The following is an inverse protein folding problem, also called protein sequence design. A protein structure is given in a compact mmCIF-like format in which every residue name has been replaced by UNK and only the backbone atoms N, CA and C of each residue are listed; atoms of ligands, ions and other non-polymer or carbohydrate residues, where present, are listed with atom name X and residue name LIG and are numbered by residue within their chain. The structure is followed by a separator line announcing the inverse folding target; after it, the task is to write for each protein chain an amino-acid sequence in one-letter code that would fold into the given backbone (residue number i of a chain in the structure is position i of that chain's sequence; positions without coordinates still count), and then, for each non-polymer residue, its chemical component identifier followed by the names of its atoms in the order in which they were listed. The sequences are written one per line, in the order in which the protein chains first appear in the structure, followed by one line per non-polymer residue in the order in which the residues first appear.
data_IF_351359221817
#
_entry.id   IF_351359221817
#
_cell.length_a   1.000
_cell.length_b   1.000
_cell.length_c   1.000
_cell.angle_alpha   90.00
_cell.angle_beta   90.00
_cell.angle_gamma   90.00
#
_symmetry.space_group_name_H-M   'P 1'
#
loop_
_entity.id
_entity.type
_entity.pdbx_description
1 polymer ?
#
# COMPACT_ATOMS: atom_id res chain seq x y z
N UNK A 1 -5.89 -15.61 3.13
CA UNK A 1 -5.87 -16.13 2.18
C UNK A 1 -7.19 -16.16 1.33
N UNK A 2 -8.28 -17.22 2.34
CA UNK A 2 -9.73 -17.33 1.87
C UNK A 2 -10.30 -16.05 2.11
N UNK A 3 -9.75 -15.20 2.92
CA UNK A 3 -10.46 -13.76 2.67
C UNK A 3 -9.49 -13.17 1.07
N UNK A 4 -8.57 -12.94 1.41
CA UNK A 4 -7.92 -12.63 0.00
C UNK A 4 -8.50 -13.03 -1.55
N UNK A 5 -8.84 -14.03 -1.04
CA UNK A 5 -9.48 -14.66 -2.74
C UNK A 5 -10.72 -14.27 -2.60
N UNK A 6 -10.96 -13.97 -1.44
CA UNK A 6 -12.45 -13.62 -1.82
C UNK A 6 -13.10 -11.92 -1.55
N UNK A 7 -12.13 -10.99 -1.34
CA UNK A 7 -11.88 -9.90 -1.60
C UNK A 7 -10.63 -9.40 -2.86
N UNK A 8 -10.61 -10.52 -3.54
CA UNK A 8 -9.47 -10.44 -4.79
C UNK A 8 -10.74 -9.90 -5.86
N UNK A 9 -9.87 -9.18 -7.15
CA UNK A 9 -10.68 -9.23 -8.41
C UNK A 9 -10.87 -10.36 -8.95
N UNK A 10 -12.25 -10.59 -9.56
CA UNK A 10 -12.62 -11.91 -10.25
C UNK A 10 -11.82 -12.06 -11.59
N UNK A 11 -11.00 -10.86 -11.89
CA UNK A 11 -10.02 -10.96 -13.29
C UNK A 11 -8.77 -11.37 -12.73
N UNK A 12 -8.14 -10.82 -11.61
CA UNK A 12 -7.27 -11.53 -10.99
C UNK A 12 -7.11 -12.73 -10.66
N UNK A 13 -8.10 -13.82 -9.57
CA UNK A 13 -8.49 -14.46 -9.41
C UNK A 13 -8.69 -15.53 -10.56
N UNK A 14 -9.45 -15.02 -11.84
CA UNK A 14 -9.42 -16.08 -13.28
C UNK A 14 -7.88 -16.45 -13.19
N UNK A 15 -7.21 -15.71 -13.59
CA UNK A 15 -5.42 -15.66 -13.69
C UNK A 15 -5.11 -17.23 -13.27
N UNK A 16 -5.58 -17.26 -11.99
CA UNK A 16 -4.82 -18.35 -10.96
C UNK A 16 -6.09 -19.33 -11.25
N UNK A 17 -6.85 -19.74 -11.87
CA UNK A 17 -7.32 -20.63 -12.52
C UNK A 17 -6.86 -21.77 -13.45
N UNK A 18 -6.24 -21.19 -13.89
CA UNK A 18 -5.55 -21.79 -15.42
C UNK A 18 -5.54 -23.56 -15.12
N UNK A 19 -5.30 -24.54 -16.69
CA UNK A 19 -5.65 -25.80 -16.69
C UNK A 19 -4.23 -26.25 -15.70
N UNK A 20 -3.09 -25.53 -15.79
CA UNK A 20 -1.75 -25.79 -14.75
C UNK A 20 -1.75 -26.26 -13.34
N UNK A 21 -2.43 -24.93 -12.73
CA UNK A 21 -2.59 -25.32 -11.31
C UNK A 21 -3.36 -26.59 -10.66
N UNK A 22 -4.78 -26.55 -11.49
CA UNK A 22 -5.44 -27.52 -11.81
C UNK A 22 -4.94 -29.08 -11.95
N UNK A 23 -4.38 -29.02 -12.82
CA UNK A 23 -3.86 -30.40 -13.44
C UNK A 23 -2.16 -30.94 -12.17
N UNK A 24 -1.99 -29.86 -11.49
CA UNK A 24 -0.69 -30.08 -10.33
C UNK A 24 -1.44 -29.99 -9.01
N UNK A 25 -2.56 -29.89 -9.01
CA UNK A 25 -3.51 -29.95 -7.80
C UNK A 25 -4.02 -31.46 -7.68
N UNK A 26 -4.13 -31.92 -8.84
CA UNK A 26 -4.76 -33.44 -9.19
C UNK A 26 -3.61 -34.08 -8.88
N UNK A 27 -3.00 -33.77 -9.98
CA UNK A 27 -1.37 -34.50 -9.20
C UNK A 27 -0.78 -35.03 -7.89
N UNK A 28 -0.90 -34.04 -7.17
CA UNK A 28 -0.59 -33.81 -5.97
C UNK A 28 -0.98 -34.36 -4.91
N UNK A 29 -2.66 -34.64 -5.26
CA UNK A 29 -3.91 -34.97 -4.30
C UNK A 29 -4.30 -36.62 -4.81
N UNK A 30 -4.13 -37.26 -5.84
CA UNK A 30 -5.06 -38.25 -6.42
C UNK A 30 -4.03 -39.32 -5.92
N UNK A 31 -2.47 -39.65 -5.93
CA UNK A 31 -1.68 -40.19 -6.12
C UNK A 31 -1.57 -40.92 -4.33
N UNK A 32 -0.91 -39.93 -3.27
CA UNK A 32 -0.99 -40.16 -2.27
C UNK A 32 -2.92 -40.60 -1.35
N UNK A 33 -3.96 -40.38 -1.99
CA UNK A 33 -4.74 -40.50 -1.44
C UNK A 33 -5.68 -41.93 -1.87
N UNK A 34 -4.84 -42.50 -3.28
CA UNK A 34 -5.14 -43.97 -3.75
C UNK A 34 -4.39 -44.26 -2.98
N UNK A 35 -3.09 -44.13 -2.68
CA UNK A 35 -2.26 -44.78 -1.86
C UNK A 35 -2.55 -45.10 -0.53
N UNK A 36 -3.17 -43.77 0.23
CA UNK A 36 -3.83 -44.13 1.87
C UNK A 36 -5.13 -44.96 1.65
N UNK A 37 -5.70 -45.14 0.23
CA UNK A 37 -7.07 -46.07 0.48
C UNK A 37 -6.28 -47.80 -0.26
N UNK A 38 -5.67 -47.73 -1.03
CA UNK A 38 -5.14 -48.91 -1.16
C UNK A 38 -4.19 -49.40 -0.22
N UNK A 39 -3.47 -48.76 0.73
CA UNK A 39 -2.16 -49.33 1.30
C UNK A 39 -2.59 -49.99 2.84
N UNK A 40 -2.92 -50.90 2.76
CA UNK A 40 -2.31 -52.01 3.93
C UNK A 40 -1.26 -51.41 4.90
N UNK A 41 -0.59 -50.17 4.60
CA UNK A 41 0.64 -50.25 5.92
C UNK A 41 0.92 -50.81 6.56
N UNK A 42 2.01 -51.92 6.25
CA UNK A 42 2.74 -52.70 7.54
C UNK A 42 2.70 -51.76 8.53
N UNK A 43 3.02 -52.17 9.93
CA UNK A 43 3.32 -51.77 10.48
C UNK A 43 4.33 -51.96 10.50
N UNK A 44 5.72 -50.54 10.73
CA UNK A 44 6.75 -50.45 10.79
C UNK A 44 8.18 -51.44 11.84
N UNK A 45 6.78 -51.60 13.30
CA UNK A 45 7.57 -52.34 14.36
C UNK A 45 6.11 -53.31 14.52
N UNK A 46 5.93 -54.62 14.70
CA UNK A 46 5.17 -55.45 15.42
C UNK A 46 5.38 -55.58 16.51
N UNK A 47 4.61 -54.21 17.09
CA UNK A 47 4.25 -54.19 18.78
C UNK A 47 2.80 -54.64 19.43
N UNK A 48 2.76 -56.29 18.97
CA UNK A 48 2.07 -57.10 20.04
C UNK A 48 0.20 -56.63 19.73
N UNK A 49 -0.06 -57.26 19.92
CA UNK A 49 -1.78 -56.76 20.05
C UNK A 49 -2.41 -56.38 21.56
N UNK A 50 -3.03 -55.40 21.58
CA UNK A 50 -3.57 -54.65 22.79
C UNK A 50 -3.35 -53.01 23.04
N UNK A 51 -4.19 -52.65 24.38
CA UNK A 51 -4.33 -50.95 24.38
C UNK A 51 -2.87 -50.41 24.68
N UNK A 52 -2.01 -51.39 25.16
CA UNK A 52 -0.43 -50.63 25.50
C UNK A 52 0.11 -50.77 24.31
N UNK A 53 -0.06 -51.62 23.29
CA UNK A 53 0.98 -51.68 22.17
C UNK A 53 0.74 -50.75 21.19
N UNK A 54 -1.24 -50.21 21.04
CA UNK A 54 -1.22 -49.19 20.42
C UNK A 54 -1.20 -47.68 20.89
N UNK A 55 -0.80 -47.66 22.27
CA UNK A 55 -0.61 -45.93 23.02
C UNK A 55 0.86 -45.59 22.46
N UNK A 56 1.96 -47.32 22.29
CA UNK A 56 3.47 -46.84 21.47
C UNK A 56 3.18 -46.28 20.31
N UNK A 57 2.32 -47.20 19.33
CA UNK A 57 2.70 -47.10 18.11
C UNK A 57 1.89 -45.74 18.18
N UNK A 58 1.23 -45.13 18.51
CA UNK A 58 0.51 -43.85 18.60
C UNK A 58 1.78 -42.62 18.67
N UNK A 59 2.58 -42.96 19.82
CA UNK A 59 3.09 -41.79 20.45
C UNK A 59 4.20 -41.93 19.25
N UNK A 60 5.23 -43.22 18.84
CA UNK A 60 6.18 -43.23 17.73
C UNK A 60 5.69 -42.19 16.55
N UNK A 61 4.09 -42.57 16.03
CA UNK A 61 4.06 -41.69 14.90
C UNK A 61 3.96 -40.29 15.23
N UNK A 62 3.30 -39.98 15.95
CA UNK A 62 3.34 -38.35 16.50
C UNK A 62 4.91 -38.19 16.89
N UNK A 63 5.68 -38.87 17.48
CA UNK A 63 7.14 -38.26 17.05
C UNK A 63 7.74 -38.33 16.57
N UNK A 64 7.50 -39.29 15.50
CA UNK A 64 7.97 -39.27 14.18
C UNK A 64 7.25 -37.99 13.35
N UNK A 65 6.04 -37.51 13.52
CA UNK A 65 5.29 -36.49 12.89
C UNK A 65 6.34 -35.47 13.13
N UNK A 66 6.31 -34.89 14.49
CA UNK A 66 6.96 -34.14 15.36
C UNK A 66 8.31 -33.86 14.74
N UNK A 67 9.27 -34.77 14.51
CA UNK A 67 10.89 -34.40 14.50
C UNK A 67 10.71 -34.41 12.44
N UNK A 68 9.58 -34.81 11.79
CA UNK A 68 9.50 -34.39 10.54
C UNK A 68 8.67 -32.92 10.76
N UNK A 69 7.97 -32.57 11.60
CA UNK A 69 8.00 -31.08 11.39
C UNK A 69 8.75 -30.18 11.74
N UNK A 70 9.98 -30.16 12.54
CA UNK A 70 10.57 -29.94 13.43
C UNK A 70 11.90 -29.64 12.13
N UNK A 71 12.29 -30.78 11.88
CA UNK A 71 13.34 -30.65 10.64
C UNK A 71 12.93 -30.36 9.53
N UNK A 72 11.60 -29.67 9.37
CA UNK A 72 10.71 -29.06 8.19
C UNK A 72 11.28 -27.37 8.17
N UNK A 73 10.71 -27.07 9.42
CA UNK A 73 11.30 -25.94 10.08
C UNK A 73 12.36 -25.19 10.25
N UNK A 74 13.89 -26.12 10.54
CA UNK A 74 15.10 -25.72 10.65
C UNK A 74 15.63 -25.98 9.30
N UNK A 75 15.03 -26.40 8.16
CA UNK A 75 15.18 -26.48 6.92
C UNK A 75 15.14 -25.04 6.35
N UNK A 76 13.84 -24.73 6.70
CA UNK A 76 12.69 -23.42 6.12
C UNK A 76 14.07 -21.93 6.36
N UNK A 77 13.93 -22.28 8.42
CA UNK A 77 15.09 -21.32 8.96
C UNK A 77 16.81 -21.12 8.32
N UNK A 78 16.96 -22.34 8.28
CA UNK A 78 18.47 -22.16 6.95
C UNK A 78 18.47 -21.64 6.14
N UNK A 79 17.36 -21.83 4.91
CA UNK A 79 17.06 -21.33 3.48
C UNK A 79 16.48 -20.52 3.79
N UNK A 80 15.98 -19.16 4.61
CA UNK A 80 14.73 -18.34 4.67
C UNK A 80 14.87 -17.32 3.56
N UNK A 81 16.01 -16.77 2.93
CA UNK A 81 15.94 -15.65 2.46
C UNK A 81 15.66 -16.40 0.76
N UNK A 82 16.00 -18.05 0.42
CA UNK A 82 15.55 -18.62 -0.86
C UNK A 82 13.52 -19.16 -0.11
N UNK A 83 13.80 -19.55 0.67
CA UNK A 83 12.21 -20.16 0.75
C UNK A 83 11.14 -18.24 0.62
N UNK A 84 11.45 -17.43 1.30
CA UNK A 84 11.20 -16.18 1.21
C UNK A 84 10.51 -15.62 0.20
N UNK A 85 11.69 -15.75 -0.89
CA UNK A 85 11.79 -15.30 -1.84
C UNK A 85 10.97 -15.98 -3.09
N UNK A 86 10.74 -17.11 -3.20
CA UNK A 86 9.89 -17.94 -3.99
C UNK A 86 8.61 -18.15 -3.44
N UNK A 87 8.32 -17.64 -2.45
CA UNK A 87 7.05 -17.73 -1.43
C UNK A 87 6.47 -16.30 -1.97
N UNK A 88 7.12 -15.10 -2.43
CA UNK A 88 6.67 -14.13 -2.66
C UNK A 88 6.41 -13.80 -4.17
N UNK A 89 7.86 -14.61 -5.12
CA UNK A 89 7.76 -14.87 -6.47
C UNK A 89 6.22 -15.45 -7.19
N UNK A 90 6.17 -16.39 -6.20
CA UNK A 90 5.62 -17.38 -6.68
C UNK A 90 4.66 -17.23 -5.90
N UNK A 91 3.26 -16.90 -6.06
CA UNK A 91 1.50 -16.68 -5.02
C UNK A 91 1.04 -18.31 -4.85
N UNK A 92 1.44 -19.11 -5.96
CA UNK A 92 1.03 -20.55 -6.59
C UNK A 92 1.64 -21.13 -5.06
N UNK A 93 3.22 -21.23 -5.22
CA UNK A 93 3.93 -21.91 -4.09
C UNK A 93 3.23 -22.25 -2.70
N UNK A 94 2.67 -21.07 -2.13
CA UNK A 94 1.74 -20.28 -0.58
C UNK A 94 0.41 -21.26 -1.08
N UNK A 95 0.07 -21.71 -2.50
CA UNK A 95 -1.03 -22.39 -2.03
C UNK A 95 -0.84 -23.86 -2.19
N UNK A 96 0.42 -24.11 -2.41
CA UNK A 96 0.76 -25.54 -2.63
C UNK A 96 1.44 -26.29 -1.13
N UNK A 97 1.51 -25.57 -0.53
CA UNK A 97 1.72 -26.23 0.61
C UNK A 97 0.58 -26.53 2.12
N UNK A 98 -0.51 -27.23 1.36
CA UNK A 98 -1.55 -28.05 1.97
C UNK A 98 -1.01 -29.01 2.50
N UNK A 99 -1.84 -28.96 4.33
CA UNK A 99 -2.61 -28.78 4.38
C UNK A 99 -2.87 -27.82 4.98
N UNK A 100 -1.65 -26.96 5.55
CA UNK A 100 -1.12 -26.30 7.13
C UNK A 100 -2.28 -25.14 6.81
N UNK A 101 -1.73 -24.05 5.58
CA UNK A 101 -1.98 -23.38 5.08
C UNK A 101 -3.70 -22.95 4.82
N UNK A 102 -4.31 -24.33 4.67
CA UNK A 102 -5.60 -24.22 4.34
C UNK A 102 -6.56 -24.18 6.16
N UNK A 103 -5.68 -24.88 6.46
CA UNK A 103 -6.44 -24.74 8.54
C UNK A 103 -6.18 -23.51 9.04
N UNK A 104 -5.30 -23.15 8.28
CA UNK A 104 -5.24 -21.96 9.18
C UNK A 104 -5.43 -20.27 8.89
N UNK A 105 -5.94 -20.68 7.53
CA UNK A 105 -6.44 -19.47 7.05
C UNK A 105 -8.32 -19.70 6.74
N UNK A 106 -8.38 -20.81 7.15
CA UNK A 106 -9.82 -21.01 7.45
C UNK A 106 -10.13 -20.66 9.12
N UNK A 107 -9.15 -21.06 10.21
CA UNK A 107 -9.50 -20.78 11.54
C UNK A 107 -9.69 -19.34 11.52
N UNK A 108 -8.33 -18.52 10.76
CA UNK A 108 -8.54 -17.04 10.68
C UNK A 108 -9.69 -16.40 9.95
N UNK A 109 -10.56 -17.06 9.00
CA UNK A 109 -11.59 -17.10 8.57
C UNK A 109 -12.79 -16.54 9.50
N UNK A 110 -12.68 -17.67 10.05
CA UNK A 110 -13.93 -18.11 11.21
C UNK A 110 -13.55 -17.22 12.87
N UNK A 111 -12.76 -16.94 12.99
CA UNK A 111 -11.98 -15.88 14.24
C UNK A 111 -11.87 -14.47 14.06
N UNK A 112 -12.09 -13.78 12.73
CA UNK A 112 -12.18 -12.55 12.36
C UNK A 112 -13.28 -13.14 11.82
N UNK A 113 -14.26 -13.00 12.26
CA UNK A 113 -15.67 -12.58 12.84
C UNK A 113 -15.62 -11.19 13.43
N UNK A 114 -14.69 -9.89 13.09
CA UNK A 114 -15.42 -8.97 13.59
C UNK A 114 -15.99 -8.69 12.25
N UNK A 115 -16.94 -8.08 12.32
CA UNK A 115 -17.77 -7.63 11.00
C UNK A 115 -16.82 -6.37 10.14
N UNK A 116 -17.11 -5.90 9.40
CA UNK A 116 -16.64 -4.47 8.70
C UNK A 116 -17.05 -3.30 9.40
N UNK A 117 -18.17 -3.72 9.76
CA UNK A 117 -19.01 -2.73 10.25
C UNK A 117 -19.07 -2.32 12.01
N UNK A 118 -17.74 -2.64 12.46
CA UNK A 118 -17.63 -2.18 13.73
C UNK A 118 -17.47 -0.37 14.00
N UNK A 119 -18.50 0.09 14.13
CA UNK A 119 -17.80 1.69 14.25
C UNK A 119 -16.67 2.08 14.54
N UNK A 120 -15.85 2.81 13.59
CA UNK A 120 -14.59 3.58 14.10
C UNK A 120 -15.06 4.36 15.32
N UNK A 121 -14.15 4.25 16.66
CA UNK A 121 -14.29 4.79 17.42
C UNK A 121 -13.93 6.30 17.25
N UNK A 122 -14.91 7.35 17.95
CA UNK A 122 -14.38 8.72 17.91
C UNK A 122 -12.99 9.04 18.54
N UNK A 123 -12.45 10.14 18.22
CA UNK A 123 -11.07 10.49 18.96
C UNK A 123 -12.18 11.14 20.26
N UNK A 124 -11.80 10.57 21.54
CA UNK A 124 -12.79 11.08 22.62
C UNK A 124 -12.61 12.10 22.96
N UNK A 125 -11.30 12.85 22.60
CA UNK A 125 -10.21 14.04 23.51
C UNK A 125 -10.57 14.95 22.19
N UNK A 126 -11.48 14.68 21.28
CA UNK A 126 -11.29 15.95 20.53
C UNK A 126 -12.60 15.78 19.81
N UNK A 127 -14.02 16.01 20.42
CA UNK A 127 -15.27 16.13 19.54
C UNK A 127 -15.69 17.43 18.81
N UNK A 128 -14.63 18.46 18.58
CA UNK A 128 -15.04 19.11 17.23
C UNK A 128 -13.70 19.71 17.09
N UNK A 129 -12.76 19.08 16.34
CA UNK A 129 -11.74 19.70 16.05
C UNK A 129 -12.17 21.16 14.65
N UNK A 130 -11.49 22.22 15.33
CA UNK A 130 -11.59 23.57 14.30
C UNK A 130 -11.21 23.66 13.31
N UNK A 131 -11.04 24.20 11.76
CA UNK A 131 -10.41 25.22 11.00
C UNK A 131 -10.41 26.37 11.40
N UNK A 132 -9.31 27.01 12.10
CA UNK A 132 -8.59 28.28 12.54
C UNK A 132 -8.46 29.60 11.11
N UNK A 133 -8.81 28.56 10.20
CA UNK A 133 -8.68 29.15 8.95
C UNK A 133 -10.15 29.80 8.43
N UNK A 134 -10.23 30.72 7.76
CA UNK A 134 -11.48 31.55 6.81
C UNK A 134 -11.06 31.43 5.38
N UNK A 135 -11.48 30.53 4.43
CA UNK A 135 -11.46 30.89 3.06
C UNK A 135 -12.26 31.98 2.75
N UNK A 136 -12.14 32.68 1.83
CA UNK A 136 -11.98 33.76 0.88
C UNK A 136 -12.99 33.54 -0.72
N UNK A 137 -11.68 32.23 -1.29
CA UNK A 137 -12.03 32.04 -2.28
C UNK A 137 -11.97 30.27 -2.18
N UNK A 138 -12.78 29.75 -3.75
CA UNK A 138 -12.42 28.05 -3.65
C UNK A 138 -10.67 28.07 -3.54
N UNK A 139 -10.74 26.64 -2.20
CA UNK A 139 -9.51 25.97 -1.61
C UNK A 139 -9.42 24.54 -2.05
N UNK A 140 -8.34 24.20 -2.82
CA UNK A 140 -8.37 23.12 -2.84
C UNK A 140 -7.22 22.41 -2.22
N UNK A 141 -7.19 21.39 -1.31
CA UNK A 141 -5.76 20.39 -0.93
C UNK A 141 -6.05 19.25 -1.26
N UNK A 142 -4.98 18.70 -2.21
CA UNK A 142 -5.14 17.56 -2.73
C UNK A 142 -4.13 16.62 -2.28
N UNK A 143 -4.64 15.59 -1.76
CA UNK A 143 -3.62 14.73 -1.25
C UNK A 143 -3.82 13.44 -1.90
N UNK A 144 -2.66 12.86 -2.59
CA UNK A 144 -2.46 11.98 -3.68
C UNK A 144 -1.63 10.34 -2.89
N UNK A 145 -2.09 9.79 -2.88
CA UNK A 145 -1.78 8.95 -1.95
C UNK A 145 -1.05 7.68 -3.18
N UNK A 146 0.11 8.00 -3.38
CA UNK A 146 0.67 6.74 -4.16
C UNK A 146 0.71 5.36 -3.88
N UNK A 147 1.18 4.69 -4.84
CA UNK A 147 0.76 3.39 -4.79
C UNK A 147 2.11 2.52 -5.12
N UNK A 148 3.19 2.06 -4.35
CA UNK A 148 4.25 1.08 -4.57
C UNK A 148 5.64 2.03 -5.01
N UNK A 149 5.81 2.92 -5.08
CA UNK A 149 6.95 4.08 -5.44
C UNK A 149 7.69 3.86 -4.56
N UNK A 150 9.08 3.43 -4.74
CA UNK A 150 10.56 3.22 -3.96
C UNK A 150 11.18 4.26 -4.21
N UNK A 151 12.18 5.40 -3.03
CA UNK A 151 12.84 6.31 -3.14
C UNK A 151 13.83 6.14 -3.72
N UNK A 152 14.65 5.23 -3.81
CA UNK A 152 15.61 4.70 -4.48
C UNK A 152 15.44 5.10 -6.29
N UNK A 153 14.30 4.90 -6.53
CA UNK A 153 14.27 4.97 -8.33
C UNK A 153 13.60 6.76 -8.58
N UNK A 154 13.21 7.37 -7.55
CA UNK A 154 12.54 8.35 -7.53
C UNK A 154 13.79 9.55 -7.86
N UNK A 155 13.68 10.32 -9.14
CA UNK A 155 14.75 10.81 -10.11
C UNK A 155 15.19 12.10 -9.31
N UNK A 156 13.93 13.03 -8.43
CA UNK A 156 14.34 14.13 -7.49
C UNK A 156 15.23 13.27 -6.25
N UNK A 157 15.44 12.50 -5.91
CA UNK A 157 16.57 11.66 -5.12
C UNK A 157 17.16 11.74 -5.27
N UNK A 158 17.82 11.94 -6.57
CA UNK A 158 18.95 11.74 -6.80
C UNK A 158 19.27 10.56 -7.96
N UNK A 159 18.47 9.70 -8.02
CA UNK A 159 18.51 8.60 -8.68
C UNK A 159 19.36 8.38 -10.26
N UNK A 160 20.20 7.95 -10.79
CA UNK A 160 21.00 8.10 -12.23
C UNK A 160 20.03 7.95 -13.12
N UNK A 161 19.01 7.56 -13.30
CA UNK A 161 18.17 7.53 -14.08
C UNK A 161 16.64 8.91 -14.38
N UNK A 162 16.45 9.21 -15.50
CA UNK A 162 15.48 10.55 -15.71
C UNK A 162 14.07 9.83 -15.24
N UNK A 163 13.73 9.77 -13.89
CA UNK A 163 12.22 9.01 -13.72
C UNK A 163 11.25 9.64 -13.57
N UNK A 164 11.87 11.11 -13.15
CA UNK A 164 11.04 12.23 -12.58
C UNK A 164 11.48 13.38 -13.73
N UNK A 165 11.37 13.43 -15.05
CA UNK A 165 11.72 14.43 -16.01
C UNK A 165 10.71 15.86 -16.33
N UNK A 166 9.43 15.41 -15.29
CA UNK A 166 7.98 16.62 -15.61
C UNK A 166 8.32 17.36 -14.52
N UNK A 167 8.32 16.78 -13.21
CA UNK A 167 8.61 17.20 -12.05
C UNK A 167 9.61 18.05 -11.62
N UNK A 168 10.76 17.78 -12.05
CA UNK A 168 12.32 18.18 -11.63
C UNK A 168 12.20 19.60 -12.67
N UNK A 169 10.89 19.97 -13.11
CA UNK A 169 10.94 21.55 -14.52
C UNK A 169 9.65 22.56 -13.12
N UNK A 170 9.06 21.70 -12.13
CA UNK A 170 8.45 22.83 -11.26
C UNK A 170 8.88 22.93 -9.83
N UNK A 171 8.28 24.10 -9.62
CA UNK A 171 8.91 24.42 -8.66
C UNK A 171 8.20 23.66 -7.19
N UNK A 172 8.72 22.52 -6.33
CA UNK A 172 8.17 22.29 -5.68
C UNK A 172 9.13 21.78 -4.37
N UNK A 173 8.67 21.23 -2.86
CA UNK A 173 9.52 21.17 -2.22
C UNK A 173 9.51 19.08 -2.15
N UNK A 174 10.88 18.63 -2.26
CA UNK A 174 11.06 17.18 -2.45
C UNK A 174 11.40 16.81 -1.00
N UNK A 175 10.97 15.45 -0.49
CA UNK A 175 11.11 15.14 0.73
C UNK A 175 11.55 13.94 0.58
N UNK A 176 13.45 13.92 0.22
CA UNK A 176 13.97 12.77 -0.26
C UNK A 176 14.14 11.59 0.94
N UNK A 177 13.93 11.69 2.13
CA UNK A 177 14.11 10.57 3.51
C UNK A 177 12.63 10.82 4.32
N UNK A 178 11.68 9.54 3.58
CA UNK A 178 10.72 9.19 4.23
C UNK A 178 10.52 7.67 4.23
N UNK A 179 10.03 7.28 5.47
CA UNK A 179 9.71 6.54 5.71
C UNK A 179 8.31 5.88 5.96
N UNK A 180 7.92 4.44 5.13
CA UNK A 180 6.64 4.45 5.51
C UNK A 180 6.43 3.72 6.20
N UNK A 181 4.86 3.65 6.47
CA UNK A 181 4.31 3.08 7.88
C UNK A 181 4.45 1.63 7.76
N UNK A 182 4.19 0.73 6.49
CA UNK A 182 4.28 -0.67 6.20
C UNK A 182 4.77 -1.08 4.80
N UNK A 183 4.52 -2.18 4.31
CA UNK A 183 5.34 -2.75 3.39
C UNK A 183 4.46 -3.34 2.35
N UNK A 184 3.10 -2.78 2.85
CA UNK A 184 2.17 -3.44 2.23
C UNK A 184 0.81 -2.43 2.15
N UNK A 185 0.33 -1.81 1.51
CA UNK A 185 -0.96 -1.10 1.00
C UNK A 185 -1.96 -1.44 2.52
N UNK A 186 -2.42 -2.87 2.41
CA UNK A 186 -3.52 -3.27 3.81
C UNK A 186 -2.45 -2.80 4.85
N UNK A 187 -1.34 -2.67 5.33
CA UNK A 187 -0.94 -1.95 6.56
C UNK A 187 -0.31 -0.54 6.43
N UNK A 188 0.23 -0.04 5.11
CA UNK A 188 0.90 1.08 5.57
C UNK A 188 -0.50 2.37 5.30
N UNK A 189 -1.55 2.05 4.13
CA UNK A 189 -1.98 3.09 4.22
C UNK A 189 -3.58 3.40 5.38
N UNK A 190 -4.00 2.13 6.05
CA UNK A 190 -4.54 2.72 7.76
C UNK A 190 -3.91 3.63 8.73
N UNK A 191 -2.29 3.28 8.63
CA UNK A 191 -1.16 3.41 8.98
C UNK A 191 -1.17 5.27 9.31
N UNK A 192 -0.49 5.04 7.50
CA UNK A 192 -0.42 6.86 7.35
C UNK A 192 -1.26 7.67 7.36
N UNK A 193 -2.75 7.32 7.49
CA UNK A 193 -4.01 7.97 8.11
C UNK A 193 -4.38 7.80 9.46
N UNK A 194 -3.69 7.35 10.22
CA UNK A 194 -3.81 7.51 11.65
C UNK A 194 -3.06 8.41 12.45
N UNK A 195 -3.51 8.68 13.57
CA UNK A 195 -2.68 9.68 14.49
C UNK A 195 -1.51 8.47 15.09
N UNK A 196 -1.96 7.02 14.99
CA UNK A 196 -0.85 6.57 16.22
C UNK A 196 0.52 6.33 15.12
N UNK A 197 0.12 5.74 13.89
CA UNK A 197 1.39 6.01 13.31
C UNK A 197 2.01 4.64 13.25
N UNK A 198 3.44 4.59 13.05
CA UNK A 198 4.63 3.48 13.09
C UNK A 198 5.18 3.27 13.95
N UNK A 199 5.44 4.54 14.98
CA UNK A 199 6.40 4.16 16.02
C UNK A 199 5.60 3.71 17.20
N UNK A 200 4.13 3.64 17.01
CA UNK A 200 3.35 3.08 18.26
C UNK A 200 2.60 1.88 17.73
N UNK A 201 2.29 1.42 16.55
CA UNK A 201 2.16 0.31 15.72
C UNK A 201 1.14 -0.15 16.91
N UNK A 202 -0.31 -0.33 16.16
CA UNK A 202 -1.32 -1.23 17.21
C UNK A 202 -2.26 -1.31 15.53
N UNK A 203 -2.71 -2.52 15.61
CA UNK A 203 -3.31 -2.20 14.58
C UNK A 203 -4.82 -2.37 14.41
N UNK A 204 -5.31 -2.76 15.67
CA UNK A 204 -6.42 -2.96 16.40
C UNK A 204 -7.02 -1.51 16.52
N UNK A 205 -6.28 -0.65 17.58
CA UNK A 205 -6.57 0.92 17.09
C UNK A 205 -6.75 1.16 16.07
N UNK A 206 -6.11 1.21 15.07
CA UNK A 206 -5.38 2.40 13.62
C UNK A 206 -6.98 1.42 12.72
N UNK A 207 -7.23 0.78 12.92
CA UNK A 207 -8.31 -0.23 12.28
C UNK A 207 -9.78 0.39 13.04
N UNK A 208 -9.94 0.94 14.41
CA UNK A 208 -11.10 1.13 15.24
C UNK A 208 -11.10 2.57 15.55
N UNK A 209 -10.10 3.22 15.05
CA UNK A 209 -9.81 4.66 15.83
C UNK A 209 -10.23 5.71 14.20
N UNK A 210 -10.61 6.40 14.82
CA UNK A 210 -10.96 7.74 13.00
C UNK A 210 -9.59 8.13 12.42
N UNK A 211 -10.09 7.81 10.83
CA UNK A 211 -9.17 8.34 10.20
C UNK A 211 -8.96 10.11 9.73
N UNK A 212 -7.30 10.40 9.52
CA UNK A 212 -7.68 11.35 8.97
C UNK A 212 -8.46 12.13 8.04
N UNK A 213 -8.93 11.77 6.61
CA UNK A 213 -10.20 12.05 6.35
C UNK A 213 -11.22 11.82 7.42
N UNK A 214 -11.93 11.30 7.85
CA UNK A 214 -12.76 11.42 8.76
C UNK A 214 -12.70 12.94 9.68
N UNK A 215 -11.70 12.84 10.06
CA UNK A 215 -11.32 14.04 11.00
C UNK A 215 -11.48 15.42 9.91
N UNK A 216 -11.01 15.67 9.32
CA UNK A 216 -11.06 16.57 8.49
C UNK A 216 -12.36 16.85 7.78
N UNK A 217 -13.34 16.02 7.50
CA UNK A 217 -14.59 16.15 7.68
C UNK A 217 -15.05 16.45 8.61
N UNK A 218 -14.94 16.03 9.81
CA UNK A 218 -15.49 16.83 11.02
C UNK A 218 -14.94 18.26 11.57
N UNK A 219 -13.88 19.03 11.22
CA UNK A 219 -13.50 19.83 10.81
C UNK A 219 -13.92 20.87 10.18
N UNK A 220 -15.07 20.56 9.22
CA UNK A 220 -15.90 21.42 8.71
C UNK A 220 -15.51 21.43 7.20
N UNK A 221 -14.18 20.60 7.10
CA UNK A 221 -13.80 20.57 5.56
C UNK A 221 -15.09 19.83 4.75
N UNK A 222 -14.51 19.64 3.20
CA UNK A 222 -15.50 18.99 2.08
C UNK A 222 -14.58 18.39 1.99
N UNK A 223 -14.69 17.36 2.12
CA UNK A 223 -14.09 15.99 2.04
C UNK A 223 -14.61 14.56 0.61
N UNK A 224 -13.39 14.23 -0.08
CA UNK A 224 -13.79 13.83 -1.23
C UNK A 224 -13.00 11.79 -1.35
N UNK A 225 -12.94 11.23 -1.20
CA UNK A 225 -11.80 10.28 -1.69
C UNK A 225 -12.45 9.63 -3.34
N UNK A 226 -11.23 9.86 -3.95
CA UNK A 226 -11.46 9.08 -5.44
C UNK A 226 -10.16 8.07 -5.34
N UNK A 227 -10.57 6.52 -5.79
CA UNK A 227 -10.23 5.44 -5.82
C UNK A 227 -10.25 5.09 -7.00
N UNK A 228 -8.51 4.78 -7.33
CA UNK A 228 -8.29 3.96 -8.42
C UNK A 228 -7.13 2.67 -8.33
N UNK A 229 -7.63 2.26 -7.49
CA UNK A 229 -6.98 0.96 -6.98
C UNK A 229 -7.55 0.10 -6.00
N UNK A 230 -7.66 -0.77 -5.11
CA UNK A 230 -8.13 -1.77 -4.68
C UNK A 230 -9.27 -1.67 -3.83
N UNK A 231 -9.66 -0.08 -3.49
CA UNK A 231 -10.08 0.32 -2.08
C UNK A 231 -9.81 1.13 -1.12
N UNK A 232 -9.75 1.32 -0.57
CA UNK A 232 -9.14 2.31 0.69
C UNK A 232 -8.86 1.61 2.03
N UNK A 233 -9.01 0.46 2.31
CA UNK A 233 -8.71 -0.51 2.70
C UNK A 233 -9.42 -0.40 4.61
N UNK A 234 -10.83 0.88 4.12
CA UNK A 234 -11.14 1.15 5.72
C UNK A 234 -10.93 2.52 6.20
N UNK A 235 -9.72 3.53 5.29
CA UNK A 235 -9.28 4.62 5.46
C UNK A 235 -10.38 5.48 5.44
N UNK A 236 -11.25 5.52 4.50
CA UNK A 236 -12.18 6.31 3.81
C UNK A 236 -13.75 6.74 4.47
N UNK A 237 -13.81 5.19 5.37
CA UNK A 237 -15.30 5.12 5.85
C UNK A 237 -15.55 6.16 6.56
N UNK A 238 -16.77 6.85 6.55
CA UNK A 238 -17.75 7.73 6.75
C UNK A 238 -17.10 9.08 6.15
N UNK A 239 -16.95 8.50 5.17
CA UNK A 239 -16.79 10.26 4.04
C UNK A 239 -17.21 9.80 2.50
N UNK A 240 -17.76 10.59 2.05
CA UNK A 240 -17.96 10.46 0.30
C UNK A 240 -16.64 9.55 -0.84
N UNK A 241 -17.26 8.89 -1.19
CA UNK A 241 -16.04 7.81 -2.04
C UNK A 241 -16.48 7.64 -3.19
N UNK A 242 -15.85 7.51 -4.51
CA UNK A 242 -15.74 7.53 -5.31
C UNK A 242 -14.61 6.48 -6.34
N UNK A 243 -15.29 5.39 -6.89
CA UNK A 243 -13.94 4.54 -7.65
C UNK A 243 -13.87 5.48 -9.10
N UNK A 244 -12.54 5.66 -9.70
CA UNK A 244 -12.58 6.06 -10.96
C UNK A 244 -12.92 5.09 -11.63
N UNK A 245 -13.77 5.79 -13.24
CA UNK A 245 -14.06 4.22 -13.95
C UNK A 245 -13.14 4.94 -15.29
N UNK A 246 -12.84 3.96 -16.03
CA UNK A 246 -12.85 4.22 -17.16
C UNK A 246 -13.88 3.08 -18.43
N UNK A 247 -13.45 4.07 -19.91
CA UNK A 247 -14.60 3.16 -20.47
C UNK A 247 -14.52 1.78 -20.46
N UNK A 248 -13.36 0.82 -20.73
CA UNK A 248 -12.66 -0.07 -20.81
C UNK A 248 -12.82 -0.92 -19.65
N UNK A 249 -13.56 -0.46 -18.61
CA UNK A 249 -13.78 -0.79 -17.41
C UNK A 249 -12.33 -0.51 -16.05
N UNK A 250 -11.86 -1.34 -15.89
CA UNK A 250 -10.68 -1.41 -14.68
C UNK A 250 -9.37 0.14 -15.14
N UNK A 251 -9.37 0.92 -14.60
CA UNK A 251 -8.36 1.31 -15.08
C UNK A 251 -6.50 1.24 -14.87
N UNK A 252 -6.09 1.09 -15.99
CA UNK A 252 -4.63 0.37 -15.71
C UNK A 252 -3.49 1.29 -15.32
N UNK A 253 -3.50 3.18 -15.97
CA UNK A 253 -2.91 3.28 -15.59
C UNK A 253 -3.73 4.89 -14.68
N UNK A 254 -2.89 5.76 -14.24
CA UNK A 254 -3.78 7.18 -13.05
C UNK A 254 -4.03 8.56 -13.80
N UNK A 255 -3.95 8.36 -15.67
CA UNK A 255 -4.12 9.31 -16.54
C UNK A 255 -5.95 9.76 -15.73
N UNK A 256 -6.82 8.73 -15.76
CA UNK A 256 -8.40 9.14 -15.12
C UNK A 256 -8.04 9.86 -13.83
N UNK A 257 -7.10 10.16 -13.41
CA UNK A 257 -7.30 10.74 -12.19
C UNK A 257 -7.32 12.34 -12.59
N UNK A 258 -6.72 12.85 -13.63
CA UNK A 258 -6.35 14.13 -13.78
C UNK A 258 -7.83 14.38 -14.47
N UNK A 259 -8.23 13.41 -14.92
CA UNK A 259 -9.92 13.90 -15.74
C UNK A 259 -10.88 14.25 -14.51
N UNK A 260 -10.76 13.23 -13.21
CA UNK A 260 -11.28 13.35 -11.95
C UNK A 260 -11.14 14.92 -11.38
N UNK A 261 -9.53 15.04 -10.93
CA UNK A 261 -9.65 16.35 -10.54
C UNK A 261 -10.27 17.80 -11.59
N UNK A 262 -10.03 16.99 -12.86
CA UNK A 262 -10.86 18.79 -13.78
C UNK A 262 -12.32 18.47 -13.62
N UNK A 263 -12.74 17.44 -13.17
CA UNK A 263 -14.27 17.69 -12.52
C UNK A 263 -14.74 17.93 -11.43
N UNK A 264 -13.70 18.19 -10.63
CA UNK A 264 -13.92 18.80 -9.30
C UNK A 264 -13.54 19.92 -8.84
N UNK A 265 -12.89 20.72 -9.83
CA UNK A 265 -12.49 21.50 -9.66
C UNK A 265 -13.56 22.66 -9.71
N UNK A 266 -14.81 22.69 -11.04
CA UNK A 266 -15.38 23.65 -11.05
C UNK A 266 -16.79 23.45 -10.16
N UNK A 267 -16.93 22.37 -9.07
CA UNK A 267 -17.83 22.47 -8.50
C UNK A 267 -17.28 22.48 -6.44
N UNK A 268 -16.21 23.11 -6.51
CA UNK A 268 -15.71 23.44 -5.17
C UNK A 268 -15.97 24.93 -4.35
N UNK A 269 -16.47 24.17 -3.23
CA UNK A 269 -17.50 25.24 -2.96
C UNK A 269 -16.24 27.07 -2.17
N UNK A 270 -16.89 28.22 -2.61
CA UNK A 270 -16.21 29.39 -1.65
C UNK A 270 -15.81 29.74 -0.05
N UNK A 271 -16.97 28.77 0.51
CA UNK A 271 -17.05 29.05 1.84
C UNK A 271 -16.36 28.05 2.85
N UNK A 272 -15.88 26.58 2.13
CA UNK A 272 -14.70 25.81 3.21
C UNK A 272 -13.99 25.11 2.03
N UNK A 273 -12.94 25.05 2.86
CA UNK A 273 -11.27 24.39 2.17
C UNK A 273 -12.47 22.95 1.86
N UNK A 274 -11.72 22.41 0.65
CA UNK A 274 -11.77 20.95 0.02
C UNK A 274 -10.83 20.02 -0.06
N UNK A 275 -10.99 18.87 0.61
CA UNK A 275 -9.78 18.09 0.44
C UNK A 275 -10.11 16.82 -0.26
N UNK A 276 -9.51 16.81 -1.53
CA UNK A 276 -9.18 15.56 -2.54
C UNK A 276 -8.18 14.96 -2.14
N UNK A 277 -8.68 13.39 -1.70
CA UNK A 277 -8.12 12.29 -1.86
C UNK A 277 -8.13 11.64 -3.17
N UNK A 278 -6.53 11.44 -3.57
CA UNK A 278 -6.55 10.69 -4.66
C UNK A 278 -5.50 9.73 -4.75
N UNK A 279 -6.59 8.31 -4.66
CA UNK A 279 -5.28 6.94 -4.36
C UNK A 279 -4.85 6.55 -5.76
N UNK A 280 -4.18 6.54 -5.77
CA UNK A 280 -3.29 5.84 -7.48
C UNK A 280 -3.33 4.46 -7.52
N UNK A 281 -3.14 3.70 -8.56
CA UNK A 281 -2.71 2.45 -8.83
C UNK A 281 -1.28 1.96 -9.13
N UNK A 282 -0.79 3.72 -9.15
CA UNK A 282 0.66 3.67 -9.06
C UNK A 282 1.96 2.88 -10.18
N UNK A 283 3.02 2.16 -9.12
CA UNK A 283 3.83 1.70 -9.68
C UNK A 283 3.23 -0.07 -9.15
N UNK A 284 1.98 -0.75 -9.04
CA UNK A 284 1.36 -1.72 -8.61
C UNK A 284 2.12 -2.63 -9.45
N UNK A 285 2.61 -3.97 -8.79
CA UNK A 285 2.85 -4.96 -9.51
C UNK A 285 2.10 -6.39 -9.96
N UNK A 286 2.49 -7.20 -10.04
CA UNK A 286 4.07 -7.42 -11.03
C UNK A 286 4.53 -7.04 -12.62
N UNK A 287 2.99 -6.85 -12.89
CA UNK A 287 2.68 -6.27 -14.15
C UNK A 287 3.48 -4.91 -14.36
N UNK A 288 4.45 -4.57 -14.04
CA UNK A 288 4.61 -2.82 -13.76
C UNK A 288 4.52 -2.51 -15.51
N UNK A 289 4.85 -3.22 -16.62
CA UNK A 289 4.94 -2.38 -17.99
C UNK A 289 3.70 -1.82 -18.35
N UNK A 290 2.32 -2.41 -17.45
CA UNK A 290 0.72 -2.01 -17.53
C UNK A 290 0.74 -0.47 -17.30
N UNK A 291 1.36 0.04 -16.04
CA UNK A 291 1.29 0.89 -15.36
C UNK A 291 1.72 2.66 -16.01
N UNK A 292 2.44 2.34 -17.32
CA UNK A 292 2.26 3.18 -18.47
C UNK A 292 2.46 2.87 -19.76
N UNK A 293 1.85 4.15 -20.48
CA UNK A 293 1.59 4.57 -21.55
C UNK A 293 2.47 4.34 -22.67
N UNK A 294 2.53 3.60 -23.59
CA UNK A 294 3.56 3.36 -24.41
C UNK A 294 4.35 5.10 -24.63
N UNK A 295 3.66 5.79 -24.78
CA UNK A 295 3.83 7.65 -24.62
C UNK A 295 5.52 7.85 -23.98
N UNK A 296 4.76 7.30 -22.70
CA UNK A 296 5.76 7.62 -21.32
C UNK A 296 7.24 6.89 -21.57
N UNK A 297 7.13 5.74 -22.04
CA UNK A 297 8.13 4.58 -21.69
C UNK A 297 9.56 5.05 -22.39
N UNK A 298 10.52 5.02 -21.70
CA UNK A 298 12.21 5.37 -21.85
C UNK A 298 13.08 4.24 -21.72
N UNK A 299 12.51 3.48 -21.32
CA UNK A 299 13.74 2.19 -20.66
C UNK A 299 13.55 1.32 -21.09
N UNK A 300 14.20 0.45 -22.48
CA UNK A 300 13.48 -0.97 -22.85
C UNK A 300 15.52 -1.76 -22.86
N UNK A 301 14.93 -2.56 -23.07
CA UNK A 301 13.75 -3.21 -22.81
C UNK A 301 13.30 -3.85 -21.48
N UNK A 302 11.42 -3.84 -21.76
CA UNK A 302 10.72 -4.15 -20.58
C UNK A 302 10.62 -5.19 -20.09
N UNK A 303 10.40 -5.72 -19.18
CA UNK A 303 9.49 -6.96 -18.78
C UNK A 303 8.14 -6.73 -18.73
N UNK A 304 7.19 -7.61 -19.67
CA UNK A 304 6.07 -7.13 -20.01
C UNK A 304 5.26 -8.60 -19.97
N UNK A 305 6.19 -9.44 -18.80
CA UNK A 305 5.36 -10.68 -17.74
C UNK A 305 5.22 -10.24 -16.41
N UNK A 306 4.14 -10.67 -15.77
CA UNK A 306 3.61 -10.87 -15.24
C UNK A 306 4.30 -12.51 -13.81
N UNK A 307 5.48 -12.84 -14.08
CA UNK A 307 5.88 -13.49 -13.66
C UNK A 307 7.56 -13.14 -14.29
N UNK A 308 7.78 -11.87 -13.28
CA UNK A 308 9.05 -11.33 -13.15
C UNK A 308 10.43 -12.05 -12.82
N UNK A 309 10.09 -13.87 -12.65
CA UNK A 309 11.38 -14.36 -12.51
C UNK A 309 11.55 -14.88 -14.15
N UNK A 310 11.12 -14.77 -15.04
CA UNK A 310 10.99 -14.88 -16.41
C UNK A 310 12.15 -13.74 -17.19
N UNK A 311 12.12 -12.89 -16.34
CA UNK A 311 12.34 -11.75 -17.03
C UNK A 311 13.61 -11.60 -16.59
N UNK A 312 14.79 -11.00 -17.14
CA UNK A 312 16.55 -10.27 -16.71
C UNK A 312 15.77 -9.18 -15.16
N UNK A 313 17.12 -8.86 -14.89
CA UNK A 313 16.65 -7.94 -13.59
C UNK A 313 16.60 -6.32 -13.95
N UNK A 314 17.81 -6.37 -15.49
CA UNK A 314 17.68 -5.27 -16.19
C UNK A 314 16.04 -4.78 -16.77
N UNK A 315 15.56 -5.57 -17.66
CA UNK A 315 13.89 -5.61 -17.73
C UNK A 315 12.99 -5.33 -16.70
N UNK A 316 12.94 -5.87 -15.52
CA UNK A 316 12.15 -5.61 -14.41
C UNK A 316 12.53 -3.63 -13.88
N UNK A 317 13.93 -3.92 -13.59
CA UNK A 317 13.84 -2.41 -13.41
C UNK A 317 13.33 -1.44 -14.92
N UNK A 318 13.86 -1.29 -15.80
CA UNK A 318 13.18 -1.10 -17.24
C UNK A 318 11.59 -1.19 -17.16
N UNK A 319 10.95 -1.57 -16.69
CA UNK A 319 9.27 -1.54 -16.27
C UNK A 319 9.27 -0.99 -15.27
N UNK A 320 9.48 -1.11 -14.13
CA UNK A 320 9.52 -0.29 -12.92
C UNK A 320 9.73 1.14 -13.01
N UNK A 321 11.02 1.78 -13.73
CA UNK A 321 10.93 2.75 -14.31
C UNK A 321 10.01 3.65 -14.97
N UNK A 322 9.56 3.16 -15.95
CA UNK A 322 8.54 3.59 -17.16
C UNK A 322 7.30 3.96 -15.90
N UNK A 323 7.01 2.68 -14.96
CA UNK A 323 6.00 3.36 -14.16
C UNK A 323 6.04 4.35 -13.27
N UNK A 324 7.19 4.50 -12.77
CA UNK A 324 8.20 5.90 -12.06
C UNK A 324 7.49 7.05 -12.54
N UNK A 325 7.68 7.10 -14.13
CA UNK A 325 8.05 8.39 -14.94
C UNK A 325 6.17 8.41 -15.01
N UNK A 326 5.65 7.36 -15.22
CA UNK A 326 3.93 7.56 -15.62
C UNK A 326 3.61 8.40 -14.12
N UNK A 327 3.87 8.07 -13.23
CA UNK A 327 3.89 8.83 -11.57
C UNK A 327 4.24 10.50 -11.74
N UNK A 328 5.02 10.17 -12.20
CA UNK A 328 6.01 11.69 -12.82
C UNK A 328 5.04 12.53 -13.88
N UNK A 329 4.34 12.10 -14.77
CA UNK A 329 3.83 12.63 -15.69
C UNK A 329 2.06 12.85 -15.31
N UNK A 330 1.64 12.15 -14.41
CA UNK A 330 0.88 11.97 -14.06
C UNK A 330 0.27 13.42 -12.52
N UNK A 331 1.18 13.34 -11.87
CA UNK A 331 1.71 14.41 -10.37
C UNK A 331 1.59 15.50 -11.25
N UNK A 332 2.54 15.72 -12.10
CA UNK A 332 2.76 17.05 -13.04
C UNK A 332 1.85 17.73 -13.59
N UNK A 333 0.85 16.61 -14.40
CA UNK A 333 -0.28 16.96 -14.64
C UNK A 333 -1.53 17.81 -13.81
N UNK A 334 -1.49 16.66 -13.06
CA UNK A 334 -2.22 17.32 -11.52
C UNK A 334 -1.64 19.19 -11.27
N UNK A 335 -0.64 19.36 -10.76
CA UNK A 335 0.32 20.38 -10.30
C UNK A 335 -0.23 21.70 -11.66
N UNK A 336 0.01 21.16 -12.68
CA UNK A 336 -0.40 22.15 -13.60
C UNK A 336 -1.79 22.49 -14.45
N UNK A 337 -2.82 21.80 -13.63
CA UNK A 337 -3.93 22.11 -13.57
C UNK A 337 -4.57 22.84 -12.38
N UNK A 338 -3.94 22.50 -11.25
CA UNK A 338 -3.93 23.14 -10.22
C UNK A 338 -3.39 24.96 -10.59
N UNK A 339 -2.21 24.77 -11.15
CA UNK A 339 -1.28 25.69 -11.77
C UNK A 339 -2.49 27.00 -12.44
N UNK A 340 -3.17 26.69 -13.35
CA UNK A 340 -3.96 27.04 -14.09
C UNK A 340 -5.40 27.82 -13.82
N UNK A 341 -5.61 27.08 -12.38
CA UNK A 341 -6.78 27.36 -11.80
C UNK A 341 -6.25 28.46 -10.62
N UNK A 342 -4.64 28.66 -10.40
CA UNK A 342 -4.05 29.58 -9.81
C UNK A 342 -4.93 31.15 -9.02
N UNK A 343 -5.45 31.38 -10.24
CA UNK A 343 -5.42 32.85 -10.52
C UNK A 343 -7.24 32.93 -9.87
N UNK A 344 -7.83 31.95 -9.70
CA UNK A 344 -8.98 31.75 -9.53
C UNK A 344 -9.35 31.34 -8.22
N UNK A 345 -8.27 30.16 -7.53
CA UNK A 345 -8.23 29.25 -6.06
C UNK A 345 -7.31 29.11 -5.94
N UNK A 346 -7.06 28.89 -4.15
CA UNK A 346 -5.83 28.19 -3.64
C UNK A 346 -5.74 26.62 -3.66
N UNK A 347 -4.65 26.66 -4.25
CA UNK A 347 -4.51 25.14 -3.88
C UNK A 347 -2.98 24.77 -3.67
N UNK A 348 -2.92 23.48 -3.50
CA UNK A 348 -1.71 22.77 -2.79
C UNK A 348 -2.05 20.92 -3.17
N UNK A 349 -0.79 20.30 -3.35
CA UNK A 349 -0.76 18.84 -3.45
C UNK A 349 0.16 18.09 -2.53
N UNK A 350 0.26 17.46 -1.91
CA UNK A 350 1.06 16.32 -1.21
C UNK A 350 0.82 15.06 -1.68
N UNK A 351 1.82 14.50 -2.58
CA UNK A 351 1.92 13.27 -2.79
C UNK A 351 3.56 12.55 -1.65
N UNK A 352 2.44 11.33 -1.47
CA UNK A 352 3.81 9.94 -0.65
C UNK A 352 3.07 8.89 -1.35
N UNK A 353 4.08 7.71 -1.53
CA UNK A 353 3.26 6.66 -1.61
C UNK A 353 3.93 6.36 -0.68
N UNK A 354 2.64 4.98 -0.62
CA UNK A 354 2.75 4.11 0.64
C UNK A 354 3.39 3.49 1.29
N UNK A 355 3.92 2.17 0.25
CA UNK A 355 5.32 1.94 0.66
C UNK A 355 6.24 1.59 -0.62
N UNK A 356 7.19 1.12 -0.52
CA UNK A 356 8.30 0.36 -1.73
C UNK A 356 8.15 -0.50 -2.60
N UNK A 357 8.99 -0.70 -3.07
CA UNK A 357 9.13 -2.27 -3.75
C UNK A 357 10.75 -2.67 -3.82
N UNK A 358 10.56 -4.22 -3.61
CA UNK A 358 11.93 -5.23 -4.08
C UNK A 358 11.83 -5.78 -5.95
N UNK A 359 13.34 -5.31 -6.50
CA UNK A 359 12.99 -5.33 -7.49
C UNK A 359 14.28 -6.65 -8.06
N UNK A 360 14.14 -7.81 -7.46
CA UNK A 360 15.38 -8.93 -7.23
C UNK A 360 16.57 -8.33 -6.33
N UNK A 361 16.50 -7.43 -5.47
CA UNK A 361 17.41 -7.46 -4.79
C UNK A 361 17.55 -8.54 -4.09
N UNK A 362 18.83 -8.97 -3.37
CA UNK A 362 18.50 -10.31 -3.12
C UNK A 362 17.87 -11.88 -3.26
N UNK A 363 17.64 -11.69 -4.54
CA UNK A 363 16.62 -12.18 -5.22
C UNK A 363 15.22 -11.80 -4.51
N UNK A 364 14.89 -11.14 -4.17
CA UNK A 364 13.42 -10.61 -2.98
C UNK A 364 12.98 -9.50 -4.39
N UNK A 365 11.61 -9.79 -4.78
CA UNK A 365 11.06 -8.82 -5.41
C UNK A 365 9.38 -8.85 -4.83
N UNK A 366 9.24 -7.53 -5.21
CA UNK A 366 7.61 -7.22 -4.93
C UNK A 366 7.83 -6.60 -3.23
N UNK A 367 6.62 -6.42 -2.62
CA UNK A 367 6.43 -5.67 -1.65
C UNK A 367 5.77 -7.33 -0.50
N UNK A 368 5.92 -6.09 0.79
CA UNK A 368 4.76 -7.12 2.21
C UNK A 368 5.92 -7.54 3.00
N UNK A 369 7.09 -7.67 2.92
CA UNK A 369 8.05 -8.03 3.80
C UNK A 369 7.32 -7.67 5.04
N UNK A 370 7.76 -8.47 5.68
CA UNK A 370 7.36 -8.25 7.97
C UNK A 370 8.50 -7.33 8.15
N UNK A 371 7.84 -6.58 8.30
CA UNK A 371 8.21 -5.07 8.99
C UNK A 371 9.85 -5.10 9.27
N UNK A 372 10.08 -5.79 10.42
CA UNK A 372 11.71 -5.84 11.32
C UNK A 372 12.37 -6.85 10.35
N UNK A 373 12.61 -7.04 9.16
CA UNK A 373 13.34 -7.89 7.84
C UNK A 373 12.90 -6.79 6.67
N UNK A 374 12.04 -5.92 6.92
CA UNK A 374 11.96 -5.60 5.30
C UNK A 374 13.14 -4.62 4.57
N UNK A 375 13.85 -4.28 3.69
CA UNK A 375 14.76 -4.13 3.11
C UNK A 375 14.52 -2.06 2.80
N UNK A 376 14.79 -1.26 2.67
CA UNK A 376 14.90 0.08 2.40
C UNK A 376 14.69 -0.05 1.44
N UNK A 377 14.15 -0.44 0.30
CA UNK A 377 13.70 -0.38 -0.88
C UNK A 377 11.96 -0.94 -0.61
N UNK A 378 11.81 -1.15 0.48
CA UNK A 378 10.33 -2.07 0.30
C UNK A 378 9.81 -0.44 1.57
N UNK A 379 10.51 0.41 2.56
CA UNK A 379 10.20 1.32 3.36
C UNK A 379 10.05 2.60 3.03
N UNK A 380 11.22 3.31 2.02
CA UNK A 380 11.48 4.37 2.02
C UNK A 380 11.22 4.55 0.62
N UNK A 381 10.45 5.95 0.78
CA UNK A 381 9.07 6.20 -0.31
C UNK A 381 9.41 7.68 -0.43
N UNK A 382 9.36 7.90 -1.29
CA UNK A 382 8.85 9.25 -2.25
C UNK A 382 7.98 9.85 -1.79
N UNK A 383 7.85 11.54 -1.45
CA UNK A 383 7.18 12.52 -1.03
C UNK A 383 7.33 13.73 -1.56
N UNK A 384 6.38 14.72 -1.73
CA UNK A 384 6.17 15.67 -2.70
C UNK A 384 5.32 16.63 -2.21
N UNK A 385 5.63 18.09 -2.00
CA UNK A 385 4.89 18.92 -1.47
C UNK A 385 4.55 20.23 -2.68
N UNK A 386 3.60 20.69 -2.92
CA UNK A 386 3.26 21.59 -4.37
C UNK A 386 2.08 22.59 -3.50
N UNK A 387 2.42 24.10 -3.77
CA UNK A 387 1.24 25.09 -3.21
C UNK A 387 1.74 26.45 -4.17
N UNK A 388 0.60 27.07 -4.70
CA UNK A 388 0.66 27.86 -5.37
C UNK A 388 0.72 29.22 -3.69
N UNK A 389 1.09 30.11 -4.21
CA UNK A 389 0.95 31.32 -3.49
C UNK A 389 -0.12 31.95 -2.67
N UNK A 390 -1.39 31.80 -3.26
CA UNK A 390 -2.65 32.25 -2.45
C UNK A 390 -2.79 31.27 -1.45
N UNK A 391 -2.37 29.48 -1.50
CA UNK A 391 -2.71 29.11 -0.68
C UNK A 391 -1.52 28.87 0.61
N UNK A 392 -0.59 29.53 0.75
CA UNK A 392 0.52 29.34 1.67
C UNK A 392 -0.18 30.69 2.37
N UNK A 393 -0.35 32.12 1.30
CA UNK A 393 -0.59 33.27 2.11
C UNK A 393 -2.19 33.03 2.88
N UNK A 394 -3.09 32.20 2.63
CA UNK A 394 -4.43 31.74 3.25
C UNK A 394 -4.30 30.71 4.20
N UNK A 395 -3.28 29.91 4.60
CA UNK A 395 -3.00 28.88 5.61
C UNK A 395 -1.91 29.74 6.97
N UNK A 396 -1.30 30.65 6.27
CA UNK A 396 0.03 31.29 6.57
C UNK A 396 1.09 30.07 7.14
N UNK A 397 1.48 29.97 5.98
CA UNK A 397 2.21 28.80 5.84
C UNK A 397 3.47 29.46 5.46
N UNK A 398 4.98 28.98 6.11
CA UNK A 398 6.49 29.37 5.28
C UNK A 398 7.19 28.31 4.76
N UNK A 399 6.86 28.38 3.04
CA UNK A 399 7.38 27.15 2.19
C UNK A 399 8.86 27.03 2.48
N UNK A 400 10.01 28.45 3.31
CA UNK A 400 11.20 27.98 3.74
C UNK A 400 11.59 27.07 4.69
N UNK A 401 10.40 27.22 5.02
CA UNK A 401 10.69 26.54 6.94
C UNK A 401 10.61 24.83 6.37
N UNK A 402 9.52 24.72 5.56
CA UNK A 402 9.23 23.90 4.82
C UNK A 402 9.81 22.81 4.54
N UNK A 403 10.80 23.79 3.41
CA UNK A 403 11.62 23.32 2.95
C UNK A 403 12.92 22.94 3.79
N UNK A 404 13.11 23.97 4.76
CA UNK A 404 14.50 23.21 5.41
C UNK A 404 13.63 21.42 6.47
N UNK A 405 12.89 21.38 6.83
CA UNK A 405 12.22 20.34 7.09
C UNK A 405 12.86 19.24 6.24
N UNK A 406 11.94 19.31 4.79
CA UNK A 406 12.24 18.44 3.52
C UNK A 406 13.44 17.42 4.04
N UNK A 407 14.60 18.71 4.29
CA UNK A 407 15.89 17.61 4.18
C UNK A 407 16.36 16.98 5.41
N UNK A 408 15.32 16.69 6.41
CA UNK A 408 15.59 15.73 7.84
C UNK A 408 14.71 14.27 7.26
N UNK A 409 14.83 13.08 8.32
CA UNK A 409 14.40 11.97 8.18
C UNK A 409 12.99 12.23 8.88
N UNK A 410 11.85 12.23 7.79
CA UNK A 410 10.73 11.86 8.21
C UNK A 410 9.99 10.53 7.84
N UNK A 411 8.67 10.31 8.52
CA UNK A 411 8.13 9.08 8.48
C UNK A 411 6.54 9.40 8.09
N UNK A 412 5.69 8.70 7.86
CA UNK A 412 4.33 8.45 7.78
C UNK A 412 3.61 9.07 8.97
N UNK A 413 4.24 8.99 10.21
CA UNK A 413 3.56 9.41 11.42
C UNK A 413 4.09 10.83 11.19
N UNK A 414 4.31 11.69 10.46
CA UNK A 414 4.69 13.10 10.16
C UNK A 414 3.23 13.64 9.60
N UNK A 415 2.24 12.96 9.35
CA UNK A 415 1.62 12.64 7.79
C UNK A 415 0.55 13.71 8.66
N UNK A 416 -0.14 13.02 9.21
CA UNK A 416 -1.35 13.39 10.71
C UNK A 416 -1.50 14.85 10.93
N UNK A 417 0.07 14.94 11.99
CA UNK A 417 0.24 16.58 12.33
C UNK A 417 0.16 17.52 11.51
N UNK A 418 1.29 17.43 10.19
CA UNK A 418 1.51 17.96 9.36
C UNK A 418 0.20 18.34 8.45
N UNK A 419 -0.63 17.97 7.83
CA UNK A 419 -1.47 17.82 7.19
C UNK A 419 -3.03 18.26 8.41
N UNK A 420 -2.67 18.26 9.39
CA UNK A 420 -3.45 19.64 10.49
C UNK A 420 -2.72 20.86 10.30
N UNK A 421 -1.39 20.67 10.58
CA UNK A 421 -0.88 21.88 10.52
C UNK A 421 -0.74 23.07 9.03
N UNK A 422 -0.71 22.29 8.08
CA UNK A 422 -1.16 22.93 6.49
C UNK A 422 -2.59 23.58 6.78
N UNK A 423 -3.46 22.77 6.99
CA UNK A 423 -4.54 23.05 6.79
C UNK A 423 -5.46 23.99 8.15
N UNK A 424 -4.71 24.51 9.10
CA UNK A 424 -4.86 25.46 9.95
C UNK A 424 -5.90 24.71 11.10
N UNK A 425 -5.65 23.37 10.91
CA UNK A 425 -6.85 22.16 12.37
C UNK A 425 -6.08 22.57 13.50
N UNK A 426 -7.34 23.16 14.64
CA UNK A 426 -7.07 22.69 16.11
C UNK A 426 -7.34 21.51 16.26
N UNK A 427 -6.39 20.56 16.78
CA UNK A 427 -6.87 19.59 17.50
C UNK A 427 -5.74 18.86 18.61
N UNK A 428 -6.59 18.66 19.67
CA UNK A 428 -5.99 17.40 20.78
C UNK A 428 -4.85 16.63 20.45
N UNK A 429 -4.71 16.17 19.10
CA UNK A 429 -4.04 15.23 18.67
C UNK A 429 -3.36 15.60 17.47
N UNK A 430 -2.72 16.91 17.35
CA UNK A 430 -1.89 17.45 16.62
C UNK A 430 -0.82 17.01 17.43
N UNK A 431 0.34 16.50 17.04
CA UNK A 431 1.58 16.53 18.06
C UNK A 431 2.73 17.35 17.30
N UNK A 432 3.46 18.64 17.96
CA UNK A 432 4.23 19.42 17.16
C UNK A 432 5.60 19.12 16.69
N UNK A 433 6.02 17.99 17.47
CA UNK A 433 7.18 17.33 16.86
C UNK A 433 6.87 16.67 15.72
N UNK A 434 5.86 16.24 15.13
CA UNK A 434 5.59 15.34 13.87
C UNK A 434 5.29 16.50 12.75
N UNK A 435 4.89 17.87 13.18
CA UNK A 435 4.37 19.24 12.15
C UNK A 435 5.24 19.39 11.37
N UNK A 436 5.72 19.06 10.14
CA UNK A 436 6.71 19.69 9.32
C UNK A 436 6.24 21.28 8.37
N UNK A 437 5.08 21.39 8.68
CA UNK A 437 4.61 22.59 8.73
C UNK A 437 5.04 23.44 9.41
N UNK A 438 5.73 23.73 10.23
CA UNK A 438 5.68 24.80 11.38
C UNK A 438 4.38 25.96 11.83
N UNK A 439 3.55 25.50 11.39
CA UNK A 439 2.04 26.39 12.40
C UNK A 439 1.93 25.83 14.10
N UNK A 440 2.31 24.88 14.59
CA UNK A 440 2.07 24.53 15.58
C UNK A 440 3.06 24.53 16.64
N UNK A 441 3.89 25.52 16.40
CA UNK A 441 4.67 26.24 17.16
C UNK A 441 4.37 27.82 17.83
#
# INVERSE_FOLDING_TARGET
MVRNFLATDPAESAGYLGARPVFVFLWVLIPPLWLSLRGQVPPLLSLGSGKRALMKRLGLRLGGALLCAFAGVLVIALNFQAFSSAMRNDKTLRYQIAPVNVVYSTIRTFAADESPDAKRVRLVTDPSPKATVQVRRPTLFVFVVGETARAANWGLNGYARDTTPELSKIKLINFPKVTACGTSTDVSLPCMMSRIGRSSYDRDRILHEESLPKLLERAGMNVLWIDNQSGCKGTCEGVPTREASCPEGKCRNDDVLLRELSREIPKLPADRPTVLFLHMIGSHGPAYSERSPEAVKAFEPECRNADLGSCSREEVVNAYDNSIRETDRVLAGLIRRLEASSPRMDSALLYVSDHGESLGESGLYLHGAPWWMAPSDQTQVPMILWMNDGFARTFDLNPQYILARSKEALSHDNLWSSVLGILGIESSTLRPEYDFSGRSR
#
